data_IF_086735198614
#
_entry.id   IF_086735198614
#
_cell.length_a   1.000
_cell.length_b   1.000
_cell.length_c   1.000
_cell.angle_alpha   90.00
_cell.angle_beta   90.00
_cell.angle_gamma   90.00
#
_symmetry.space_group_name_H-M   'P 1'
#
loop_
_entity.id
_entity.type
_entity.pdbx_description
1 polymer ?
#
# COMPACT_ATOMS: atom_id res chain seq x y z
N UNK A 1 11.48 -7.33 6.69
CA UNK A 1 11.35 -8.45 6.07
C UNK A 1 9.99 -7.99 5.30
N UNK A 2 9.53 -8.42 4.28
CA UNK A 2 8.42 -8.61 3.54
C UNK A 2 7.23 -9.12 3.89
N UNK A 3 6.10 -8.36 4.12
CA UNK A 3 4.47 -8.88 4.16
C UNK A 3 3.50 -7.68 3.37
N UNK A 4 2.19 -8.36 3.42
CA UNK A 4 1.14 -8.21 2.70
C UNK A 4 0.34 -6.93 4.00
N UNK A 5 -0.38 -5.64 3.19
CA UNK A 5 -1.34 -5.18 4.77
C UNK A 5 -2.03 -4.66 3.50
N UNK A 6 -3.13 -4.11 4.27
CA UNK A 6 -4.07 -3.90 3.70
C UNK A 6 -4.34 -2.20 3.83
N UNK A 7 -5.15 -1.13 2.70
CA UNK A 7 -5.16 0.23 3.19
C UNK A 7 -6.52 0.43 4.49
N UNK A 8 -6.14 1.12 5.45
CA UNK A 8 -7.35 1.07 6.25
C UNK A 8 -7.55 2.60 6.34
N UNK A 9 -6.78 3.57 5.90
CA UNK A 9 -7.29 4.76 5.69
C UNK A 9 -6.11 5.66 4.91
N UNK A 10 -6.88 6.33 4.11
CA UNK A 10 -5.86 7.31 2.88
C UNK A 10 -6.40 8.81 3.78
N UNK A 11 -5.02 9.38 4.58
CA UNK A 11 -4.64 10.65 4.80
C UNK A 11 -4.23 11.65 3.73
N UNK A 12 -4.17 13.01 4.65
CA UNK A 12 -3.83 13.85 3.68
C UNK A 12 -2.13 13.66 3.27
N UNK A 13 -1.62 13.46 4.94
CA UNK A 13 -0.13 13.34 5.35
C UNK A 13 0.49 12.20 5.74
N UNK A 14 -0.80 10.92 5.67
CA UNK A 14 -0.47 9.75 6.06
C UNK A 14 -1.37 8.54 5.28
N UNK A 15 -0.50 7.47 5.27
CA UNK A 15 -1.49 6.32 5.11
C UNK A 15 -1.59 5.21 6.29
N UNK A 16 -3.12 4.50 6.55
CA UNK A 16 -3.18 4.10 7.41
C UNK A 16 -3.20 2.29 7.27
N UNK A 17 -2.50 1.61 7.39
CA UNK A 17 -2.19 -0.13 6.78
C UNK A 17 -2.40 -0.92 7.96
N UNK A 18 -2.88 -2.13 7.72
CA UNK A 18 -3.47 -3.43 8.70
C UNK A 18 -2.31 -4.31 7.89
N UNK A 19 -1.37 -4.64 8.71
CA UNK A 19 -0.59 -5.59 8.49
C UNK A 19 -1.72 -7.19 8.06
N UNK A 20 -1.54 -7.82 7.34
CA UNK A 20 -3.09 -8.77 6.86
C UNK A 20 -2.39 -10.37 8.11
N UNK A 21 -1.30 -10.40 8.22
CA UNK A 21 -1.00 -11.45 8.82
C UNK A 21 -1.15 -11.15 10.33
N UNK A 22 -0.86 -10.52 10.78
CA UNK A 22 -0.82 -9.67 12.42
C UNK A 22 -1.44 -8.91 12.94
N UNK A 23 -2.27 -8.47 12.61
CA UNK A 23 -3.41 -7.44 12.79
C UNK A 23 -3.22 -6.06 13.01
N UNK A 24 -1.67 -5.79 13.30
CA UNK A 24 -0.97 -4.55 13.39
C UNK A 24 -1.50 -3.83 12.24
N UNK A 25 -1.99 -1.85 12.99
CA UNK A 25 -2.29 -1.04 12.58
C UNK A 25 -1.00 -0.03 12.66
N UNK A 26 0.06 0.29 11.28
CA UNK A 26 0.35 0.83 11.08
C UNK A 26 -0.05 2.07 9.92
N UNK A 27 0.60 3.23 11.04
CA UNK A 27 0.78 4.37 10.38
C UNK A 27 1.63 4.99 9.45
N UNK A 28 1.56 5.12 8.31
CA UNK A 28 2.73 5.69 7.55
C UNK A 28 3.06 7.35 7.01
N UNK A 29 3.68 7.61 7.28
CA UNK A 29 4.12 9.54 6.64
C UNK A 29 4.53 9.22 5.11
N UNK A 30 3.79 10.19 4.28
CA UNK A 30 4.00 9.84 3.08
C UNK A 30 5.48 10.34 2.63
N UNK A 31 6.17 11.51 3.70
CA UNK A 31 7.71 12.21 3.71
C UNK A 31 8.30 10.69 4.18
N UNK A 32 8.10 9.80 4.96
CA UNK A 32 9.25 8.43 4.82
C UNK A 32 8.64 7.51 3.68
N UNK A 33 7.77 7.50 2.76
CA UNK A 33 7.60 6.66 1.74
C UNK A 33 7.99 7.47 0.44
N UNK A 34 7.88 9.07 0.58
CA UNK A 34 9.01 9.14 -0.77
C UNK A 34 10.14 8.99 -1.02
N UNK A 35 11.01 8.65 -0.96
CA UNK A 35 12.11 7.66 -0.40
C UNK A 35 11.98 6.76 -2.08
N UNK A 36 10.92 5.58 -2.34
CA UNK A 36 10.76 4.94 -2.40
C UNK A 36 9.46 5.01 -3.57
N UNK A 37 8.47 5.80 -3.35
CA UNK A 37 7.34 5.64 -4.05
C UNK A 37 6.88 7.90 -3.96
N UNK A 38 6.05 8.36 -4.57
CA UNK A 38 5.11 9.12 -4.60
C UNK A 38 3.69 8.89 -4.68
N UNK A 39 3.17 10.08 -3.86
CA UNK A 39 1.82 9.55 -3.43
C UNK A 39 0.72 10.68 -4.22
N UNK A 40 0.04 10.31 -5.08
CA UNK A 40 -0.85 11.61 -5.52
C UNK A 40 -2.57 11.24 -5.12
N UNK A 41 -2.63 12.18 -4.60
CA UNK A 41 -4.30 12.03 -3.44
C UNK A 41 -5.22 12.34 -5.62
N UNK A 42 -6.05 12.16 -4.93
CA UNK A 42 -6.49 12.02 -7.01
C UNK A 42 -7.92 13.15 -6.07
N UNK A 43 -8.39 12.70 -5.21
CA UNK A 43 -9.55 13.80 -5.05
C UNK A 43 -9.86 14.48 -3.29
N UNK A 44 -9.34 15.43 -3.04
CA UNK A 44 -9.47 15.58 -1.39
C UNK A 44 -11.44 15.78 -1.09
N UNK A 45 -12.01 15.76 -1.91
CA UNK A 45 -13.58 16.29 -1.42
C UNK A 45 -14.37 15.43 -1.48
N UNK A 46 -14.25 13.78 -2.01
CA UNK A 46 -14.87 12.53 -2.12
C UNK A 46 -15.10 12.30 -0.58
N UNK A 47 -16.00 11.48 -0.17
CA UNK A 47 -16.17 10.81 1.06
C UNK A 47 -15.62 9.70 1.20
N UNK A 48 -14.77 9.08 -0.11
CA UNK A 48 -13.86 7.97 -0.32
C UNK A 48 -12.91 8.52 -0.74
N UNK A 49 -11.87 8.21 0.26
CA UNK A 49 -10.64 8.63 -0.45
C UNK A 49 -9.99 7.78 -1.38
N UNK A 50 -9.08 8.08 -2.39
CA UNK A 50 -7.97 7.48 -2.98
C UNK A 50 -6.98 7.50 -3.79
N UNK A 51 -5.65 6.96 -3.26
CA UNK A 51 -4.58 7.79 -3.89
C UNK A 51 -4.28 7.08 -5.34
N UNK A 52 -3.33 7.33 -5.80
CA UNK A 52 -2.43 6.96 -6.89
C UNK A 52 -1.17 6.55 -6.26
N UNK A 53 0.10 5.51 -6.39
CA UNK A 53 0.97 5.09 -5.99
C UNK A 53 1.87 4.85 -7.02
N UNK A 54 3.15 6.07 -6.90
CA UNK A 54 3.82 5.75 -7.94
C UNK A 54 5.58 5.49 -7.58
N UNK A 55 5.41 4.05 -7.55
CA UNK A 55 7.09 3.70 -7.42
C UNK A 55 7.75 4.59 -7.89
N UNK A 56 8.95 5.00 -7.53
CA UNK A 56 10.37 5.19 -8.79
C UNK A 56 10.96 4.28 -8.80
N UNK A 57 11.24 2.71 -8.64
CA UNK A 57 11.29 1.76 -10.03
C UNK A 57 10.60 1.58 -11.09
N UNK A 58 10.93 2.06 -12.34
CA UNK A 58 10.21 1.85 -13.60
C UNK A 58 9.54 0.85 -13.73
N UNK A 59 10.49 -0.38 -13.51
CA UNK A 59 10.04 -2.04 -13.39
C UNK A 59 8.99 -2.02 -12.88
N UNK A 60 8.12 -0.97 -11.72
CA UNK A 60 6.93 -1.33 -11.02
C UNK A 60 5.87 -0.42 -11.49
N UNK A 61 4.86 -0.45 -12.23
CA UNK A 61 3.20 -0.49 -12.18
C UNK A 61 3.25 0.76 -11.29
N UNK A 62 2.41 1.76 -11.86
CA UNK A 62 1.70 2.56 -10.92
C UNK A 62 0.26 1.85 -10.37
N UNK A 63 0.33 2.55 -9.37
CA UNK A 63 -1.62 1.51 -8.86
C UNK A 63 -2.07 2.50 -8.34
N UNK A 64 -3.60 2.11 -8.21
CA UNK A 64 -4.71 3.19 -7.92
C UNK A 64 -4.70 2.26 -6.20
N UNK A 65 -4.37 2.87 -5.56
CA UNK A 65 -5.17 2.55 -3.49
C UNK A 65 -6.26 3.18 -3.29
N UNK A 66 -7.53 2.45 -3.19
CA UNK A 66 -8.15 2.65 -2.01
C UNK A 66 -8.37 2.05 -1.15
N UNK A 67 -9.51 1.98 -0.23
CA UNK A 67 -9.83 1.39 1.31
C UNK A 67 -9.79 -0.20 0.66
N UNK A 68 -8.95 -0.79 1.31
CA UNK A 68 -8.91 -2.10 1.62
C UNK A 68 -8.06 -3.08 0.43
N UNK A 69 -7.35 -1.89 -0.53
CA UNK A 69 -6.68 -2.18 -1.30
C UNK A 69 -4.86 -3.25 -0.63
N UNK A 70 -4.94 -4.24 -1.42
CA UNK A 70 -3.60 -4.89 -0.66
C UNK A 70 -2.73 -4.22 -1.36
N UNK A 71 -1.44 -4.20 -0.56
CA UNK A 71 -0.12 -3.81 -0.74
C UNK A 71 0.98 -4.39 -0.42
N UNK A 72 1.92 -4.49 -1.20
CA UNK A 72 3.05 -4.87 -0.54
C UNK A 72 4.30 -4.11 0.20
N UNK A 73 4.99 -4.67 1.72
CA UNK A 73 5.21 -3.74 2.69
C UNK A 73 6.48 -4.20 2.59
N UNK A 74 7.32 -3.50 3.50
CA UNK A 74 8.30 -3.15 3.94
C UNK A 74 8.14 -3.41 5.43
N UNK A 75 8.86 -3.86 6.51
CA UNK A 75 8.61 -3.60 7.50
C UNK A 75 10.14 -4.02 8.59
N UNK A 76 10.33 -3.24 9.28
CA UNK A 76 11.24 -2.96 10.29
C UNK A 76 10.94 -2.90 11.65
N UNK A 77 11.31 -3.76 12.58
CA UNK A 77 11.18 -3.23 14.07
C UNK A 77 12.24 -2.09 14.53
N UNK A 78 11.64 -0.80 15.25
CA UNK A 78 12.85 0.28 15.40
C UNK A 78 12.34 0.79 16.96
N UNK A 79 13.51 0.19 18.04
CA UNK A 79 13.21 0.53 19.55
C UNK A 79 11.63 -0.20 19.52
N UNK A 80 11.66 -1.50 19.29
CA UNK A 80 10.62 -2.45 19.36
C UNK A 80 9.01 -1.73 19.05
N UNK A 81 8.97 -0.65 17.98
CA UNK A 81 8.02 -0.87 17.30
C UNK A 81 7.63 -1.13 15.74
N UNK A 82 6.99 -1.87 15.07
CA UNK A 82 6.42 -1.94 13.68
C UNK A 82 6.74 -0.94 13.13
N UNK A 83 7.49 -0.54 12.04
CA UNK A 83 7.70 0.75 11.14
C UNK A 83 7.43 0.21 9.55
N UNK A 84 6.91 0.36 8.78
CA UNK A 84 6.89 0.58 7.70
C UNK A 84 7.93 1.09 6.79
N UNK A 85 8.43 0.98 6.27
CA UNK A 85 10.05 1.29 5.47
C UNK A 85 9.46 1.73 3.94
N UNK A 86 8.78 0.58 3.00
CA UNK A 86 8.07 0.69 1.64
C UNK A 86 7.09 0.44 1.74
N UNK A 87 5.86 0.94 0.66
CA UNK A 87 4.64 0.61 0.19
C UNK A 87 4.72 0.56 -1.17
N UNK A 88 4.87 -0.64 -1.58
CA UNK A 88 4.60 -0.95 -3.10
C UNK A 88 3.23 -1.37 -3.59
N UNK A 89 2.73 -1.44 -4.67
CA UNK A 89 1.74 -2.58 -5.51
C UNK A 89 1.90 -3.73 -5.14
N UNK A 90 0.68 -4.54 -5.09
CA UNK A 90 0.49 -5.88 -4.83
C UNK A 90 0.98 -6.20 -6.63
N UNK A 91 1.54 -7.91 -6.52
CA UNK A 91 1.73 -8.04 -7.85
C UNK A 91 0.71 -8.50 -8.00
N UNK A 92 0.14 -8.77 -9.30
CA UNK A 92 -0.78 -8.78 -10.07
C UNK A 92 -0.50 -10.54 -9.68
N UNK A 93 -1.53 -11.36 -8.90
CA UNK A 93 -1.84 -12.61 -8.61
C UNK A 93 -1.90 -12.37 -9.87
N UNK A 94 -1.15 -13.62 -10.94
CA UNK A 94 -1.93 -14.45 -12.40
C UNK A 94 -3.35 -15.09 -11.32
N UNK A 95 -4.45 -14.07 -11.83
CA UNK A 95 -5.72 -15.20 -12.23
C UNK A 95 -5.11 -15.91 -12.85
N UNK A 96 -5.63 -17.44 -12.11
CA UNK A 96 -5.98 -18.73 -12.63
C UNK A 96 -7.24 -18.35 -13.22
N UNK A 97 -6.88 -18.64 -14.55
CA UNK A 97 -7.71 -18.55 -15.68
C UNK A 97 -8.47 -19.84 -15.45
N UNK A 98 -9.32 -20.23 -14.63
CA UNK A 98 -10.14 -21.54 -14.46
C UNK A 98 -10.41 -21.43 -15.66
N UNK A 99 -10.45 -22.20 -16.59
CA UNK A 99 -11.09 -22.49 -17.99
C UNK A 99 -12.35 -22.65 -17.71
N UNK A 100 -13.63 -22.13 -18.43
CA UNK A 100 -14.61 -22.66 -18.53
C UNK A 100 -15.23 -23.57 -18.97
N UNK A 101 -15.59 -24.56 -18.37
CA UNK A 101 -15.71 -26.11 -18.80
C UNK A 101 -16.26 -26.19 -20.12
N UNK A 102 -16.75 -26.60 -21.06
CA UNK A 102 -17.79 -26.55 -21.73
C UNK A 102 -19.21 -26.78 -21.74
#
# INVERSE_FOLDING_TARGET
METTAAVSDIGQQLLELVLITTGHVCKVSYKQLAKVADFKLTEDTKPLRHCMLLPKDRKIAPAELRLFSEVRVTVQLVKEAVTVTSVLPSLPQSKESTPVEA
#
